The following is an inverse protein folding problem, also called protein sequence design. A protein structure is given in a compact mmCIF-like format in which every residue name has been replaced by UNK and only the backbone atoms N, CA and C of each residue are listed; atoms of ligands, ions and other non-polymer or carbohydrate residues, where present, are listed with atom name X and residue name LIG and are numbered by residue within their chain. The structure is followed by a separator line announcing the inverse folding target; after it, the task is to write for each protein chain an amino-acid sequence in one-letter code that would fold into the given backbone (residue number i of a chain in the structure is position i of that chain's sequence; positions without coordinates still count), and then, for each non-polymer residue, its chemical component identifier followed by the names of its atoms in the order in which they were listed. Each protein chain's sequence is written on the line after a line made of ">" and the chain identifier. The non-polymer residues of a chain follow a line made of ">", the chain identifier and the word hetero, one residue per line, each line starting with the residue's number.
data_IF_358159220193
#
_entry.id   IF_358159220193
#
_cell.length_a   1.000
_cell.length_b   1.000
_cell.length_c   1.000
_cell.angle_alpha   90.00
_cell.angle_beta   90.00
_cell.angle_gamma   90.00
#
_symmetry.space_group_name_H-M   'P 1'
#
loop_
_entity.id
_entity.type
_entity.pdbx_description
1 polymer ?
#
# COMPACT_ATOMS: atom_id res chain seq x y z
N UNK A 1 13.26 -79.61 -8.31
CA UNK A 1 14.09 -78.77 -8.40
C UNK A 1 14.75 -77.77 -8.58
N UNK A 2 13.79 -76.60 -8.22
CA UNK A 2 13.69 -74.83 -8.79
C UNK A 2 14.17 -73.94 -7.21
N UNK A 3 15.19 -73.73 -7.51
CA UNK A 3 16.04 -72.86 -6.26
C UNK A 3 15.67 -71.32 -6.49
N UNK A 4 15.18 -70.94 -5.36
CA UNK A 4 14.47 -69.69 -4.89
C UNK A 4 15.00 -68.73 -4.73
N UNK A 5 15.44 -67.84 -5.40
CA UNK A 5 16.90 -66.69 -4.64
C UNK A 5 15.66 -65.43 -4.49
N UNK A 6 15.23 -65.33 -2.89
CA UNK A 6 15.09 -64.22 -2.50
C UNK A 6 16.13 -63.32 -2.31
N UNK A 7 15.71 -61.75 -3.22
CA UNK A 7 16.61 -60.86 -3.80
C UNK A 7 16.51 -59.33 -2.31
N UNK A 8 17.23 -59.76 -1.30
CA UNK A 8 17.09 -58.59 -0.43
C UNK A 8 17.06 -57.47 -1.00
N UNK A 9 16.76 -56.63 -1.03
CA UNK A 9 16.75 -55.02 -1.36
C UNK A 9 15.27 -54.66 -1.34
N UNK A 10 14.93 -53.88 -0.09
CA UNK A 10 14.23 -52.92 0.85
C UNK A 10 14.38 -52.67 2.42
N UNK A 11 15.53 -52.07 2.24
CA UNK A 11 15.75 -51.26 3.94
C UNK A 11 16.53 -50.39 2.93
N UNK A 12 15.89 -49.00 2.91
CA UNK A 12 17.17 -48.20 2.63
C UNK A 12 16.40 -46.63 2.27
N UNK A 13 14.84 -46.18 2.63
CA UNK A 13 14.52 -44.98 2.18
C UNK A 13 13.78 -44.64 3.72
N UNK A 14 13.91 -44.84 4.66
CA UNK A 14 13.73 -44.24 6.01
C UNK A 14 14.35 -42.48 5.88
N UNK A 15 13.60 -41.55 4.65
CA UNK A 15 13.70 -40.51 4.28
C UNK A 15 13.43 -39.66 6.13
N UNK A 16 14.44 -39.70 6.74
CA UNK A 16 14.65 -38.56 8.14
C UNK A 16 13.94 -37.30 7.83
N UNK A 17 12.87 -37.35 7.90
CA UNK A 17 12.10 -35.98 7.55
C UNK A 17 12.83 -35.47 9.56
N UNK A 18 14.04 -34.86 9.20
CA UNK A 18 14.60 -33.93 10.10
C UNK A 18 13.40 -32.49 9.90
N UNK A 19 13.03 -32.34 10.74
CA UNK A 19 12.30 -31.67 10.69
C UNK A 19 12.59 -30.12 11.39
N UNK A 20 13.88 -29.61 10.87
CA UNK A 20 14.66 -28.64 11.28
C UNK A 20 13.45 -27.68 12.08
N UNK A 21 13.10 -27.61 12.66
CA UNK A 21 12.72 -26.50 13.82
C UNK A 21 13.97 -25.17 14.07
N UNK A 22 13.80 -24.17 12.58
CA UNK A 22 14.56 -22.96 12.89
C UNK A 22 14.04 -22.49 14.03
N UNK A 23 15.38 -22.58 15.28
CA UNK A 23 14.96 -22.00 16.39
C UNK A 23 15.04 -20.56 16.11
N UNK A 24 14.07 -19.66 15.73
CA UNK A 24 14.18 -17.99 15.31
C UNK A 24 15.30 -17.26 16.91
N UNK A 25 16.11 -17.06 16.66
CA UNK A 25 16.81 -16.81 17.45
C UNK A 25 16.78 -15.01 17.57
N UNK A 26 15.49 -14.35 18.60
CA UNK A 26 15.21 -13.37 18.52
C UNK A 26 16.37 -12.35 18.31
N UNK A 27 16.77 -11.38 17.90
CA UNK A 27 17.82 -9.93 18.29
C UNK A 27 17.33 -9.56 19.88
N UNK A 28 19.00 -9.43 20.73
CA UNK A 28 18.52 -8.75 21.56
C UNK A 28 19.33 -7.59 21.83
N UNK A 29 18.29 -6.87 21.94
CA UNK A 29 19.10 -5.20 22.65
C UNK A 29 18.85 -4.92 24.21
N UNK A 30 19.79 -4.45 25.19
CA UNK A 30 19.30 -3.93 26.15
C UNK A 30 19.05 -2.74 26.71
N UNK A 31 19.24 -2.22 25.41
CA UNK A 31 18.65 -0.68 25.46
C UNK A 31 18.59 0.01 24.14
N UNK A 32 17.25 0.13 23.52
CA UNK A 32 17.47 0.67 22.38
C UNK A 32 16.95 2.26 22.96
N UNK A 33 17.55 3.77 22.18
CA UNK A 33 16.89 4.37 22.24
C UNK A 33 16.93 5.19 21.09
N UNK A 34 15.60 6.01 20.97
CA UNK A 34 15.01 6.88 19.58
C UNK A 34 14.60 8.40 20.01
N UNK A 35 16.03 9.27 19.73
CA UNK A 35 15.45 10.93 19.94
C UNK A 35 14.78 11.72 19.30
N UNK A 36 14.14 12.62 19.93
CA UNK A 36 12.83 13.64 19.63
C UNK A 36 12.91 13.60 18.31
N UNK A 37 11.85 13.20 17.62
CA UNK A 37 11.21 13.42 16.09
C UNK A 37 12.33 12.19 15.28
N UNK A 38 13.22 11.96 15.59
CA UNK A 38 13.77 10.79 15.14
C UNK A 38 12.67 8.99 14.57
N UNK A 39 13.39 8.93 13.42
CA UNK A 39 12.96 7.25 13.46
C UNK A 39 14.03 6.16 13.25
N UNK A 40 13.87 5.32 13.27
CA UNK A 40 14.63 3.71 13.52
C UNK A 40 13.79 3.11 12.62
N UNK A 41 14.61 2.61 12.19
CA UNK A 41 13.99 0.49 11.12
C UNK A 41 14.17 -0.61 12.16
N UNK A 42 13.95 -1.16 11.96
CA UNK A 42 13.92 -2.50 12.59
C UNK A 42 13.49 -3.50 11.72
N UNK A 43 14.47 -4.11 11.24
CA UNK A 43 14.82 -5.44 10.38
C UNK A 43 14.66 -6.57 10.40
N UNK A 44 14.37 -6.86 11.86
CA UNK A 44 14.39 -8.61 12.28
C UNK A 44 13.15 -9.04 12.35
N UNK A 45 12.64 -10.17 12.64
CA UNK A 45 11.43 -10.48 12.64
C UNK A 45 10.87 -10.67 14.37
N UNK A 46 12.19 -10.51 14.90
CA UNK A 46 11.77 -10.97 16.65
C UNK A 46 12.67 -10.11 17.31
N UNK A 47 12.59 -9.19 18.14
CA UNK A 47 13.28 -8.18 19.03
C UNK A 47 12.66 -8.45 20.56
N UNK A 48 13.72 -8.33 21.34
CA UNK A 48 13.76 -8.43 23.01
C UNK A 48 14.42 -7.55 23.25
N UNK A 49 13.75 -6.35 24.01
CA UNK A 49 14.75 -5.59 24.41
C UNK A 49 14.29 -4.99 25.75
N UNK A 50 15.36 -5.10 26.74
CA UNK A 50 15.01 -4.78 28.41
C UNK A 50 14.78 -3.83 28.41
N UNK A 51 15.08 -2.25 27.57
CA UNK A 51 14.65 -0.86 28.13
C UNK A 51 14.46 -0.46 26.37
N UNK A 52 13.47 0.02 26.25
CA UNK A 52 12.81 0.78 24.97
C UNK A 52 12.64 2.36 25.60
N UNK A 53 13.38 3.36 25.08
CA UNK A 53 13.00 4.65 25.20
C UNK A 53 12.54 5.46 23.98
N UNK A 54 11.64 5.88 23.52
CA UNK A 54 10.89 6.85 22.85
C UNK A 54 10.64 8.72 23.33
N UNK A 55 11.17 8.93 22.53
CA UNK A 55 11.32 10.64 22.98
C UNK A 55 10.35 11.00 22.14
N UNK A 56 9.54 12.44 22.37
CA UNK A 56 8.54 12.93 21.73
C UNK A 56 8.67 12.87 20.15
N UNK A 57 7.67 12.77 19.82
CA UNK A 57 7.77 12.71 18.29
C UNK A 57 8.73 11.18 17.39
N UNK A 58 9.59 10.16 18.59
CA UNK A 58 10.39 9.37 18.03
C UNK A 58 9.51 8.17 17.50
N UNK A 59 9.56 7.71 16.16
CA UNK A 59 8.95 6.72 15.30
C UNK A 59 10.04 5.45 15.76
N UNK A 60 9.25 4.45 15.54
CA UNK A 60 10.04 2.63 15.45
C UNK A 60 9.34 2.20 13.80
N UNK A 61 9.93 2.03 13.00
CA UNK A 61 9.29 1.20 11.95
C UNK A 61 9.92 -0.29 12.32
N UNK A 62 8.75 -1.29 11.53
CA UNK A 62 8.91 -2.73 11.15
C UNK A 62 9.02 -2.47 10.04
N UNK A 63 10.15 -3.44 8.99
CA UNK A 63 9.87 -3.68 8.00
C UNK A 63 9.43 -5.34 7.19
N UNK A 64 9.05 -5.90 7.97
CA UNK A 64 8.90 -6.86 8.07
C UNK A 64 7.51 -7.37 9.59
N UNK A 65 7.08 -8.37 9.02
CA UNK A 65 6.00 -9.32 10.24
C UNK A 65 7.00 -9.36 11.38
N UNK A 66 6.81 -8.64 13.06
CA UNK A 66 7.69 -8.79 13.61
C UNK A 66 6.84 -9.36 14.86
N UNK A 67 7.83 -9.81 15.87
CA UNK A 67 7.22 -9.88 17.19
C UNK A 67 8.23 -8.67 17.98
N UNK A 68 7.81 -8.08 19.14
CA UNK A 68 8.62 -6.77 19.95
C UNK A 68 8.20 -7.24 21.50
N UNK A 69 9.35 -7.73 22.24
CA UNK A 69 9.00 -7.62 23.77
C UNK A 69 9.92 -6.88 23.82
N UNK A 70 9.56 -6.33 25.15
CA UNK A 70 10.02 -5.27 25.41
C UNK A 70 9.77 -4.82 27.26
N UNK A 71 10.62 -5.33 27.50
CA UNK A 71 10.74 -5.36 29.28
C UNK A 71 10.64 -3.81 30.29
N UNK A 72 11.14 -2.88 29.80
CA UNK A 72 10.76 -1.93 30.21
C UNK A 72 10.77 -0.32 29.29
N UNK A 73 9.48 0.33 28.70
CA UNK A 73 9.05 0.87 27.47
C UNK A 73 8.62 2.47 28.95
N UNK A 74 9.31 3.02 28.43
CA UNK A 74 9.79 4.84 28.32
C UNK A 74 9.22 5.71 27.05
N UNK A 75 8.01 5.50 26.72
CA UNK A 75 7.34 6.52 26.00
C UNK A 75 7.27 8.02 26.02
N UNK A 76 7.24 8.69 24.90
CA UNK A 76 7.05 10.41 25.25
C UNK A 76 5.82 10.42 24.46
N UNK A 77 5.46 12.20 24.58
CA UNK A 77 4.59 12.54 23.30
C UNK A 77 4.38 12.16 21.76
N UNK A 78 3.16 12.06 20.96
CA UNK A 78 3.44 11.70 20.00
C UNK A 78 3.89 10.91 18.98
N UNK A 79 4.69 9.43 20.08
CA UNK A 79 5.05 8.59 19.28
C UNK A 79 4.82 7.28 18.59
N UNK A 80 5.83 7.00 17.83
CA UNK A 80 4.59 6.25 16.75
C UNK A 80 5.58 4.39 16.91
N UNK A 81 4.62 3.27 16.45
CA UNK A 81 5.46 1.97 16.21
C UNK A 81 4.85 1.09 14.90
N UNK A 82 5.05 1.14 13.63
CA UNK A 82 4.52 1.59 12.67
C UNK A 82 5.00 0.37 12.09
N UNK A 83 3.94 -0.35 11.13
CA UNK A 83 4.38 -1.85 10.25
C UNK A 83 3.55 -1.32 9.10
N UNK A 84 3.06 -0.50 9.11
CA UNK A 84 2.38 0.24 7.84
C UNK A 84 2.90 0.28 6.23
N UNK A 85 2.05 -0.46 5.74
CA UNK A 85 2.60 -0.73 4.17
C UNK A 85 2.63 1.11 3.59
N UNK A 86 3.48 0.89 1.85
CA UNK A 86 3.67 2.14 1.05
C UNK A 86 2.21 2.21 0.65
N UNK A 87 1.97 3.36 0.40
CA UNK A 87 0.99 3.64 -0.80
C UNK A 87 1.31 3.46 -2.19
N UNK A 88 0.37 3.12 -2.88
CA UNK A 88 0.96 2.66 -4.40
C UNK A 88 0.92 4.73 -5.25
N UNK A 89 1.83 4.06 -6.35
CA UNK A 89 2.64 5.48 -7.28
C UNK A 89 0.76 5.86 -7.89
N UNK A 90 0.92 7.06 -8.42
CA UNK A 90 -0.16 7.48 -8.99
C UNK A 90 0.04 7.47 -10.20
N UNK A 91 -0.80 7.15 -11.47
CA UNK A 91 -0.37 6.55 -12.34
C UNK A 91 0.01 8.21 -13.43
N UNK A 92 0.90 7.79 -14.16
CA UNK A 92 1.26 9.33 -15.00
C UNK A 92 1.13 8.88 -16.53
N UNK A 93 0.81 10.02 -17.01
CA UNK A 93 0.35 10.33 -18.78
C UNK A 93 1.61 9.44 -19.64
N UNK A 94 1.30 8.62 -20.31
CA UNK A 94 2.78 8.43 -20.88
C UNK A 94 2.99 7.03 -21.09
N UNK A 95 3.48 6.67 -19.36
CA UNK A 95 4.42 5.65 -19.18
C UNK A 95 3.99 4.63 -18.13
N UNK A 96 2.81 4.79 -17.66
CA UNK A 96 2.14 4.27 -16.44
C UNK A 96 0.79 4.58 -16.52
N UNK A 97 -0.08 4.42 -17.09
CA UNK A 97 -1.47 4.96 -16.96
C UNK A 97 -2.55 4.62 -15.58
N UNK A 98 -2.28 3.06 -14.82
CA UNK A 98 -2.45 2.41 -14.06
C UNK A 98 -1.88 2.67 -12.60
N UNK A 99 -2.79 3.53 -11.49
CA UNK A 99 -2.11 3.81 -10.60
C UNK A 99 -1.53 2.45 -9.87
N UNK A 100 -0.57 2.42 -8.91
CA UNK A 100 0.25 1.11 -8.14
C UNK A 100 -0.65 0.82 -7.28
N UNK A 101 -1.01 -0.78 -6.64
CA UNK A 101 -1.12 -1.06 -5.66
C UNK A 101 -0.56 -0.52 -4.45
N UNK A 102 -0.95 -0.27 -3.55
CA UNK A 102 -0.56 -0.25 -1.61
C UNK A 102 -0.06 -1.67 -1.23
N UNK A 103 0.70 -1.29 -0.56
CA UNK A 103 0.95 -2.72 0.08
C UNK A 103 0.52 -2.77 1.00
N UNK A 104 0.31 -4.64 1.51
CA UNK A 104 -0.09 -4.77 2.43
C UNK A 104 0.79 -4.49 3.79
N UNK A 105 -0.06 -3.49 5.22
CA UNK A 105 0.66 -3.88 6.20
C UNK A 105 1.12 -5.34 6.83
N UNK A 106 2.14 -5.00 7.86
CA UNK A 106 2.82 -6.12 8.26
C UNK A 106 2.23 -6.79 9.63
N UNK A 107 1.94 -7.79 9.99
CA UNK A 107 1.58 -8.25 11.36
C UNK A 107 2.52 -7.99 12.06
N UNK A 108 2.15 -7.75 13.48
CA UNK A 108 2.98 -6.82 14.39
C UNK A 108 1.95 -7.68 15.55
N UNK A 109 3.18 -8.27 16.48
CA UNK A 109 2.98 -9.02 18.12
C UNK A 109 3.70 -7.65 18.91
N UNK A 110 3.04 -7.28 19.95
CA UNK A 110 3.45 -6.09 20.85
C UNK A 110 3.83 -7.21 22.14
N UNK A 111 4.66 -7.30 23.06
CA UNK A 111 4.12 -7.84 24.60
C UNK A 111 5.37 -6.54 25.68
N UNK A 112 4.67 -5.21 25.97
CA UNK A 112 5.23 -3.90 26.39
C UNK A 112 4.97 -3.55 27.88
N UNK A 113 5.85 -3.47 28.06
CA UNK A 113 6.13 -3.18 29.96
C UNK A 113 5.55 -1.93 29.86
N UNK A 114 4.84 -0.89 29.80
CA UNK A 114 4.91 0.47 29.94
C UNK A 114 5.43 0.92 31.54
N UNK A 115 6.34 1.58 31.46
CA UNK A 115 7.03 2.40 32.69
C UNK A 115 6.29 3.89 32.68
N UNK A 116 6.34 4.38 31.65
CA UNK A 116 5.46 5.64 31.26
C UNK A 116 5.24 6.00 29.95
N UNK A 117 4.49 6.45 29.96
CA UNK A 117 3.41 6.19 28.68
C UNK A 117 2.63 8.07 28.55
N UNK A 118 3.61 8.47 27.18
CA UNK A 118 2.52 9.77 26.91
C UNK A 118 1.72 9.27 26.16
N UNK A 119 1.96 9.62 24.66
CA UNK A 119 0.38 9.25 23.91
C UNK A 119 1.73 8.38 22.55
N UNK A 120 1.29 7.16 22.72
CA UNK A 120 1.71 6.02 21.00
C UNK A 120 1.02 6.10 20.23
N UNK A 121 0.89 6.02 19.23
CA UNK A 121 0.07 5.33 18.04
C UNK A 121 1.02 4.23 17.64
N UNK A 122 0.33 3.06 17.25
CA UNK A 122 0.60 1.85 16.79
C UNK A 122 0.03 1.59 15.14
N UNK A 123 0.51 1.36 14.30
CA UNK A 123 -0.21 1.31 12.70
C UNK A 123 0.64 0.19 12.20
N UNK A 124 -0.80 -0.54 11.58
CA UNK A 124 -0.34 -1.65 10.74
C UNK A 124 -1.41 -1.68 9.67
N UNK A 125 -1.61 -0.43 9.12
CA UNK A 125 -2.70 -0.29 8.14
C UNK A 125 -1.66 -0.75 6.94
N UNK A 126 -2.49 -0.98 5.67
CA UNK A 126 -3.14 -1.11 4.34
C UNK A 126 -2.17 0.40 4.03
N UNK A 127 -1.35 0.68 2.97
CA UNK A 127 -0.88 1.53 1.48
C UNK A 127 -2.22 1.64 1.43
N UNK A 128 -2.29 3.03 0.80
CA UNK A 128 -3.42 3.62 0.07
C UNK A 128 -2.98 3.17 -1.74
N UNK A 129 -4.17 2.52 -2.50
CA UNK A 129 -3.84 2.83 -3.87
C UNK A 129 -3.83 3.68 -4.51
N UNK A 130 -2.75 3.85 -5.83
CA UNK A 130 -2.47 4.79 -6.36
C UNK A 130 -3.29 5.56 -7.02
N UNK A 131 -4.01 6.43 -7.92
CA UNK A 131 -4.75 6.87 -8.89
C UNK A 131 -4.34 6.86 -10.16
N UNK A 132 -5.68 6.49 -11.03
CA UNK A 132 -4.79 6.23 -12.03
C UNK A 132 -4.52 7.51 -13.28
N UNK A 133 -4.46 7.79 -14.14
CA UNK A 133 -3.63 8.61 -15.18
C UNK A 133 -4.90 9.21 -15.87
N UNK A 134 -4.97 10.24 -15.86
CA UNK A 134 -6.28 10.79 -17.15
C UNK A 134 -5.71 10.51 -18.11
N UNK A 135 -6.72 10.16 -19.84
CA UNK A 135 -6.40 9.87 -21.03
C UNK A 135 -6.24 11.21 -21.80
N UNK A 136 -5.32 11.02 -22.57
CA UNK A 136 -5.27 11.78 -23.35
C UNK A 136 -6.58 12.29 -24.55
N UNK A 137 -6.50 13.93 -24.80
CA UNK A 137 -7.84 14.10 -25.98
C UNK A 137 -7.31 13.46 -27.11
N UNK A 138 -7.77 13.14 -27.87
CA UNK A 138 -8.07 13.22 -29.51
C UNK A 138 -7.45 13.99 -29.79
N UNK A 139 -6.59 13.87 -30.95
CA UNK A 139 -6.29 15.03 -32.28
C UNK A 139 -7.63 15.67 -32.80
N UNK A 140 -7.51 17.02 -33.34
CA UNK A 140 -8.51 17.63 -34.31
C UNK A 140 -7.77 16.83 -35.34
N UNK A 141 -9.25 16.97 -36.53
CA UNK A 141 -8.75 16.70 -38.09
C UNK A 141 -8.64 17.53 -38.27
N UNK A 142 -7.51 17.64 -39.80
CA UNK A 142 -7.43 18.86 -41.02
C UNK A 142 -8.74 18.51 -41.85
N UNK A 143 -9.21 19.18 -42.30
CA UNK A 143 -10.66 19.15 -43.71
C UNK A 143 -9.94 18.18 -43.95
N UNK A 144 -11.76 17.55 -44.17
CA UNK A 144 -12.25 15.92 -44.64
C UNK A 144 -11.37 14.90 -44.06
N UNK A 145 -10.57 15.09 -42.87
CA UNK A 145 -10.02 14.11 -41.93
C UNK A 145 -11.10 14.28 -40.67
N UNK A 146 -10.86 12.54 -40.28
CA UNK A 146 -11.43 12.11 -38.66
C UNK A 146 -10.81 12.78 -37.76
N UNK A 147 -11.61 13.17 -36.63
CA UNK A 147 -10.76 13.38 -35.53
C UNK A 147 -10.08 11.91 -34.63
N UNK A 148 -9.52 12.22 -33.99
CA UNK A 148 -8.47 11.01 -33.21
C UNK A 148 -9.80 10.73 -32.19
N UNK A 149 -9.19 9.67 -31.74
CA UNK A 149 -10.12 8.95 -30.50
C UNK A 149 -9.36 9.80 -29.10
N UNK A 150 -10.14 10.17 -28.28
CA UNK A 150 -9.29 9.67 -26.89
C UNK A 150 -9.08 8.62 -26.21
N UNK A 151 -7.99 9.10 -25.63
CA UNK A 151 -7.31 7.24 -25.09
C UNK A 151 -8.23 7.28 -23.58
N UNK A 152 -8.10 6.29 -23.36
CA UNK A 152 -8.47 5.38 -22.27
C UNK A 152 -7.89 6.02 -20.93
N UNK A 153 -8.20 6.30 -19.46
CA UNK A 153 -7.68 6.47 -18.31
C UNK A 153 -7.49 5.38 -17.98
N UNK A 154 -6.72 5.29 -16.87
CA UNK A 154 -6.02 4.37 -16.01
C UNK A 154 -6.91 3.97 -14.80
N UNK A 155 -6.91 2.90 -14.49
CA UNK A 155 -7.71 1.88 -13.38
C UNK A 155 -6.73 2.40 -11.89
N UNK A 156 -7.62 3.24 -11.12
CA UNK A 156 -7.06 3.31 -9.33
C UNK A 156 -6.23 1.93 -9.01
N UNK A 157 -5.52 1.91 -8.39
CA UNK A 157 -4.77 0.60 -8.14
C UNK A 157 -5.58 0.42 -6.18
N UNK A 158 -5.79 -0.76 -6.55
CA UNK A 158 -6.13 -1.69 -5.05
C UNK A 158 -5.46 -0.92 -3.59
N UNK A 159 -6.18 -0.27 -2.60
CA UNK A 159 -5.48 -0.63 -1.36
C UNK A 159 -4.81 -1.84 -0.38
N UNK A 160 -3.73 -1.91 0.01
CA UNK A 160 -3.58 -3.10 0.57
C UNK A 160 -4.14 -3.04 1.70
N UNK A 161 -3.81 -4.54 2.19
CA UNK A 161 -4.83 -5.04 3.73
C UNK A 161 -3.68 -4.52 4.64
N UNK A 162 -4.98 -4.56 5.90
CA UNK A 162 -4.07 -4.00 7.23
C UNK A 162 -3.87 -5.23 7.71
N UNK A 163 -2.50 -5.19 8.56
CA UNK A 163 -1.86 -6.38 8.91
C UNK A 163 -3.02 -6.09 10.30
N UNK A 164 -2.69 -7.77 10.98
CA UNK A 164 -3.02 -7.59 12.41
C UNK A 164 -2.03 -7.74 13.11
N UNK A 165 -2.94 -7.21 14.54
CA UNK A 165 -2.22 -6.51 15.38
C UNK A 165 -2.44 -7.10 16.98
N UNK A 166 -1.16 -7.91 17.64
CA UNK A 166 -1.61 -8.07 18.97
C UNK A 166 -1.10 -7.62 19.58
N UNK A 167 -1.65 -6.64 20.73
CA UNK A 167 -0.63 -5.89 21.90
C UNK A 167 -1.13 -6.74 23.35
N UNK A 168 -0.13 -7.34 23.89
CA UNK A 168 -0.02 -7.65 25.38
C UNK A 168 0.55 -6.46 26.19
N UNK A 169 -0.06 -5.62 27.27
CA UNK A 169 0.36 -4.94 27.58
C UNK A 169 0.55 -5.11 29.57
N UNK A 170 1.44 -4.64 29.96
CA UNK A 170 1.61 -4.06 31.72
C UNK A 170 1.55 -2.78 31.41
N UNK A 171 1.32 -1.94 32.61
CA UNK A 171 1.12 -0.58 33.17
C UNK A 171 1.32 -0.35 34.76
N UNK A 172 2.60 0.01 35.34
CA UNK A 172 2.31 0.33 36.62
C UNK A 172 2.26 1.69 36.86
N UNK A 173 1.22 1.53 38.06
CA UNK A 173 0.38 3.07 38.17
C UNK A 173 -0.45 3.88 37.46
N UNK A 174 -0.40 3.31 36.45
CA UNK A 174 -1.88 3.86 35.09
C UNK A 174 -2.23 3.23 34.32
N UNK A 175 -3.56 3.63 34.13
CA UNK A 175 -4.44 3.20 33.17
C UNK A 175 -4.44 3.72 31.48
N UNK A 176 -3.81 3.28 30.72
CA UNK A 176 -3.97 3.44 28.96
C UNK A 176 -5.47 3.35 28.40
N UNK A 177 -5.47 4.94 28.49
CA UNK A 177 -6.83 4.96 27.29
C UNK A 177 -6.48 4.89 26.13
N UNK A 178 -7.72 3.82 25.09
CA UNK A 178 -7.69 3.41 23.35
C UNK A 178 -8.59 4.22 22.82
N UNK A 179 -8.01 4.69 21.47
CA UNK A 179 -9.01 5.07 20.90
C UNK A 179 -9.85 6.35 20.85
N UNK A 180 -9.41 6.90 22.10
CA UNK A 180 -9.97 7.91 22.64
C UNK A 180 -9.84 9.23 22.21
N UNK A 181 -11.00 10.41 21.81
CA UNK A 181 -10.73 11.17 21.30
C UNK A 181 -9.79 13.00 21.47
N UNK A 182 -9.66 12.12 23.00
CA UNK A 182 -9.58 13.14 23.64
C UNK A 182 -7.59 12.65 23.76
N UNK A 183 -6.83 13.48 23.04
CA UNK A 183 -5.25 13.40 23.22
C UNK A 183 -4.63 13.48 24.93
N UNK A 184 -5.32 13.41 25.64
CA UNK A 184 -4.96 12.89 27.06
C UNK A 184 -3.64 12.40 27.34
N UNK A 185 -3.24 12.09 28.48
CA UNK A 185 -2.03 11.64 28.69
C UNK A 185 -2.19 10.08 28.83
N UNK A 186 -1.03 9.22 28.73
CA UNK A 186 -1.45 7.62 28.79
C UNK A 186 -2.12 7.13 27.74
N UNK A 187 -2.49 7.76 26.17
CA UNK A 187 -3.25 7.20 25.13
C UNK A 187 -2.66 6.46 24.88
N UNK A 188 -3.39 5.41 23.59
CA UNK A 188 -2.71 4.56 22.40
C UNK A 188 -3.83 4.39 21.54
N UNK A 189 -3.16 5.05 20.58
CA UNK A 189 -4.18 4.98 19.25
C UNK A 189 -3.86 3.68 18.39
N UNK A 190 -4.86 2.72 18.07
CA UNK A 190 -4.42 1.25 17.50
C UNK A 190 -5.25 1.67 15.73
N UNK A 191 -4.41 1.74 14.96
CA UNK A 191 -4.47 1.46 13.57
C UNK A 191 -4.39 0.47 12.99
N UNK A 192 -5.48 -0.19 12.35
CA UNK A 192 -5.21 -1.62 11.43
C UNK A 192 -5.67 -1.51 10.43
N UNK A 193 -6.43 -1.10 9.85
CA UNK A 193 -7.16 -0.72 8.78
C UNK A 193 -6.44 -0.85 6.86
N UNK A 194 -7.57 -1.42 6.68
CA UNK A 194 -7.43 -1.74 4.75
C UNK A 194 -6.71 0.13 4.34
N UNK A 195 -6.11 -0.02 3.53
CA UNK A 195 -6.10 0.52 2.60
C UNK A 195 -6.81 1.06 1.70
N UNK A 196 -7.40 2.46 1.69
CA UNK A 196 -8.07 2.76 0.24
C UNK A 196 -8.09 2.07 -1.14
N UNK A 197 -8.86 2.33 -2.03
CA UNK A 197 -8.65 1.93 -3.22
C UNK A 197 -8.32 3.27 -4.06
N UNK A 198 -7.49 3.18 -4.85
CA UNK A 198 -7.13 4.54 -6.12
C UNK A 198 -8.59 5.00 -6.94
N UNK A 199 -8.20 6.36 -7.18
CA UNK A 199 -9.39 6.69 -7.67
C UNK A 199 -9.21 6.57 -9.06
N UNK A 200 -10.19 6.10 -10.43
CA UNK A 200 -10.13 5.90 -11.60
C UNK A 200 -9.72 7.45 -12.11
N UNK A 201 -8.87 7.06 -13.17
CA UNK A 201 -8.30 7.80 -14.50
C UNK A 201 -9.81 8.11 -15.31
N UNK A 202 -10.42 9.51 -15.29
CA UNK A 202 -10.83 9.70 -16.64
C UNK A 202 -10.51 9.43 -18.19
N UNK A 203 -11.26 9.30 -19.24
CA UNK A 203 -10.98 9.30 -20.32
C UNK A 203 -11.06 9.98 -21.16
N UNK A 204 -9.91 10.46 -22.12
CA UNK A 204 -9.44 11.49 -22.67
C UNK A 204 -10.96 11.95 -23.44
N UNK A 205 -11.20 13.50 -24.18
CA UNK A 205 -12.13 13.37 -24.98
C UNK A 205 -11.81 13.12 -26.27
N UNK A 206 -13.28 13.06 -27.09
CA UNK A 206 -12.85 12.86 -28.75
C UNK A 206 -12.09 14.31 -29.48
N UNK A 207 -11.59 14.17 -30.53
CA UNK A 207 -11.09 14.54 -31.45
C UNK A 207 -12.11 15.20 -31.83
N UNK A 208 -12.21 16.67 -32.52
CA UNK A 208 -13.58 16.67 -33.33
C UNK A 208 -12.97 15.97 -35.26
N UNK A 209 -13.86 15.97 -35.71
CA UNK A 209 -13.74 15.96 -37.05
C UNK A 209 -13.48 17.42 -37.79
N UNK A 210 -12.54 16.96 -38.68
CA UNK A 210 -12.16 18.45 -39.74
C UNK A 210 -13.61 18.99 -40.32
N UNK A 211 -13.18 20.66 -40.95
CA UNK A 211 -14.11 21.04 -41.66
C UNK A 211 -14.59 20.00 -42.73
N UNK A 212 -15.23 20.06 -43.49
CA UNK A 212 -15.19 20.10 -45.22
C UNK A 212 -14.08 20.56 -45.66
N UNK A 213 -13.37 19.76 -46.83
CA UNK A 213 -12.67 20.61 -47.71
C UNK A 213 -13.11 21.58 -48.77
N UNK A 214 -12.53 22.43 -48.62
CA UNK A 214 -12.72 23.75 -49.63
C UNK A 214 -11.62 24.01 -50.93
N UNK A 215 -12.13 24.07 -51.95
CA UNK A 215 -11.11 24.87 -52.94
C UNK A 215 -12.13 26.60 -53.22
N UNK A 216 -10.86 27.01 -53.92
CA UNK A 216 -11.07 28.10 -53.93
C UNK A 216 -11.16 28.40 -55.61
N UNK A 217 -11.98 28.48 -56.04
CA UNK A 217 -11.39 29.42 -57.72
C UNK A 217 -12.25 30.76 -57.66
N UNK A 218 -11.80 31.19 -58.85
CA UNK A 218 -11.60 32.39 -59.34
C UNK A 218 -12.62 32.40 -60.93
N UNK A 219 -13.75 32.78 -61.12
CA UNK A 219 -13.89 32.64 -62.16
C UNK A 219 -14.99 34.22 -62.69
N UNK A 220 -13.64 34.80 -64.01
CA UNK A 220 -13.85 36.01 -64.26
C UNK A 220 -13.89 36.71 -63.02
N UNK A 221 -13.56 36.88 -62.22
CA UNK A 221 -12.32 37.68 -61.03
C UNK A 221 -13.67 37.58 -59.55
N UNK A 222 -14.56 36.63 -59.98
CA UNK A 222 -15.03 36.26 -58.58
C UNK A 222 -15.04 35.02 -58.00
N UNK A 223 -14.46 35.46 -56.60
CA UNK A 223 -14.02 34.11 -55.54
C UNK A 223 -15.23 33.46 -55.59
N UNK A 224 -15.13 31.96 -56.04
CA UNK A 224 -15.87 30.87 -55.31
C UNK A 224 -15.52 29.98 -54.36
N UNK A 225 -16.14 29.77 -53.13
CA UNK A 225 -15.71 28.56 -52.52
C UNK A 225 -16.48 26.97 -52.90
N UNK A 226 -16.06 25.87 -53.68
CA UNK A 226 -16.23 24.59 -53.74
C UNK A 226 -16.02 24.04 -52.36
N UNK A 227 -16.99 23.23 -51.82
CA UNK A 227 -17.00 22.38 -51.14
C UNK A 227 -16.50 20.61 -51.15
N UNK A 228 -15.58 20.01 -51.38
CA UNK A 228 -14.62 19.04 -52.01
C UNK A 228 -15.43 17.93 -51.50
N UNK A 229 -15.88 17.74 -50.17
CA UNK A 229 -16.13 16.47 -49.60
C UNK A 229 -17.13 16.68 -48.46
N UNK A 230 -17.36 15.92 -47.58
CA UNK A 230 -18.20 15.80 -46.32
C UNK A 230 -16.70 16.53 -45.23
N UNK A 231 -17.88 16.94 -44.08
CA UNK A 231 -16.81 16.44 -43.21
C UNK A 231 -16.25 15.71 -42.36
N UNK A 232 -15.41 15.74 -41.82
CA UNK A 232 -14.56 14.93 -40.84
C UNK A 232 -15.59 14.32 -39.41
N UNK A 233 -15.58 12.74 -39.15
CA UNK A 233 -16.50 12.47 -38.80
C UNK A 233 -15.64 12.84 -36.65
N UNK A 234 -16.34 13.09 -35.52
CA UNK A 234 -15.57 13.31 -34.52
C UNK A 234 -14.85 11.87 -34.37
N UNK A 235 -13.92 11.60 -33.41
CA UNK A 235 -13.30 10.70 -32.31
C UNK A 235 -14.48 10.11 -31.45
N UNK A 236 -14.27 9.15 -30.88
CA UNK A 236 -14.52 8.34 -30.07
C UNK A 236 -14.36 8.84 -28.42
N UNK A 237 -15.00 9.16 -27.42
CA UNK A 237 -14.47 9.32 -26.13
C UNK A 237 -13.61 7.99 -25.54
N UNK A 238 -12.27 8.65 -24.81
CA UNK A 238 -11.42 7.31 -24.39
C UNK A 238 -12.35 6.89 -22.66
N UNK A 239 -12.57 5.95 -22.61
CA UNK A 239 -13.11 5.10 -21.70
C UNK A 239 -12.26 5.64 -20.28
N UNK A 240 -13.08 5.60 -19.34
CA UNK A 240 -13.17 5.94 -18.08
C UNK A 240 -12.21 4.61 -17.37
N UNK A 241 -11.15 4.78 -16.53
CA UNK A 241 -10.70 3.73 -16.12
C UNK A 241 -11.97 2.73 -14.19
N UNK A 242 -11.42 1.85 -13.76
CA UNK A 242 -11.94 1.47 -13.13
C UNK A 242 -11.31 2.25 -11.20
N UNK A 243 -12.33 2.51 -10.34
CA UNK A 243 -11.67 2.70 -8.88
C UNK A 243 -10.95 1.28 -8.86
N UNK A 244 -10.10 1.50 -8.29
CA UNK A 244 -9.47 0.25 -6.79
C UNK A 244 -10.46 -0.26 -6.04
N UNK A 245 -9.92 -1.45 -5.02
CA UNK A 245 -10.95 -1.43 -4.26
C UNK A 245 -10.25 -1.34 -2.77
N UNK A 246 -10.93 -1.00 -1.73
CA UNK A 246 -10.66 -1.01 -0.34
C UNK A 246 -10.00 -2.24 -0.20
N UNK A 247 -8.75 -2.06 0.57
CA UNK A 247 -8.10 -3.45 1.45
C UNK A 247 -9.11 -4.04 2.14
N UNK A 248 -8.77 -5.14 2.90
CA UNK A 248 -9.12 -5.79 3.85
C UNK A 248 -8.60 -4.71 5.43
N UNK A 249 -9.37 -4.74 6.64
CA UNK A 249 -8.98 -4.39 7.73
C UNK A 249 -8.21 -5.81 8.54
N UNK A 250 -7.31 -5.30 9.01
CA UNK A 250 -6.71 -6.69 9.79
C UNK A 250 -7.48 -7.03 11.12
N UNK A 251 -7.15 -8.03 11.96
CA UNK A 251 -7.59 -8.34 13.29
C UNK A 251 -6.87 -7.89 14.39
N UNK A 252 -7.42 -6.89 15.56
CA UNK A 252 -7.17 -7.14 16.97
C UNK A 252 -7.24 -7.55 17.40
N UNK A 253 -6.35 -8.02 18.53
CA UNK A 253 -6.35 -8.75 19.32
C UNK A 253 -5.11 -7.69 20.99
N UNK A 254 -6.35 -7.69 21.99
CA UNK A 254 -5.50 -6.71 22.72
C UNK A 254 -6.23 -7.54 24.13
N UNK A 255 -4.66 -7.12 25.13
CA UNK A 255 -4.96 -8.23 26.18
C UNK A 255 -4.08 -6.92 26.96
N UNK A 256 -4.87 -6.61 28.34
CA UNK A 256 -3.88 -6.45 29.32
C UNK A 256 -3.05 -7.56 30.59
N UNK A 257 -2.24 -7.27 30.89
CA UNK A 257 -1.89 -8.75 31.49
C UNK A 257 -1.29 -7.98 32.81
N UNK A 258 -1.92 -8.62 33.77
CA UNK A 258 -1.73 -8.30 35.25
C UNK A 258 -0.25 -8.65 35.83
#
# INVERSE_FOLDING_TARGET
>A
MNNFKISLFLIGWFLVFFCHSQVVIGTYYSKVFVGRGEEKIVGVDSVYMNTLILEDGAKLKFAKNSILIVKNAFIGENCELSSAGLNGFDGKFQNQLDGGHGEDGKHLILIINFKKLGNLKISTNGGSGGKGALGSPGYNGEPGSNGGDGQKGGHGGNGGNGGDLTLIYYCEGFTPTFNGSQKGRHSIQLDYFGGEGGIAGRGGPAGRGGPPPKRIEYLNGVKRVIIEGPAGKNGWKGVDGSHGMRGRDGELIFRRSD
#
